data_IF_870743551028
#
_entry.id   IF_870743551028
#
_cell.length_a   1.000
_cell.length_b   1.000
_cell.length_c   1.000
_cell.angle_alpha   90.00
_cell.angle_beta   90.00
_cell.angle_gamma   90.00
#
_symmetry.space_group_name_H-M   'P 1'
#
loop_
_entity.id
_entity.type
_entity.pdbx_description
1 polymer ?
#
# COMPACT_ATOMS: atom_id res chain seq x y z
N UNK A 1 9.24 -1.84 -40.19
CA UNK A 1 8.87 -1.34 -39.41
C UNK A 1 7.95 -2.27 -38.37
N UNK A 2 7.47 -3.36 -39.34
CA UNK A 2 6.53 -4.83 -38.73
C UNK A 2 7.62 -5.50 -38.16
N UNK A 3 8.97 -5.73 -38.78
CA UNK A 3 9.92 -6.64 -38.78
C UNK A 3 10.95 -6.31 -37.20
N UNK A 4 10.70 -4.85 -37.05
CA UNK A 4 11.19 -4.80 -36.11
C UNK A 4 10.02 -4.24 -34.55
N UNK A 5 9.51 -4.35 -35.20
CA UNK A 5 7.78 -4.56 -33.89
C UNK A 5 7.86 -5.68 -33.45
N UNK A 6 7.99 -6.82 -34.24
CA UNK A 6 7.81 -8.13 -34.59
C UNK A 6 9.37 -8.96 -33.82
N UNK A 7 10.63 -8.17 -34.00
CA UNK A 7 11.84 -8.10 -32.93
C UNK A 7 11.63 -7.82 -31.58
N UNK A 8 11.13 -6.71 -31.44
CA UNK A 8 11.00 -6.47 -30.34
C UNK A 8 9.89 -6.74 -29.30
N UNK A 9 8.95 -7.37 -29.79
CA UNK A 9 7.83 -8.32 -29.17
C UNK A 9 8.83 -9.14 -28.75
N UNK A 10 9.25 -10.34 -29.65
CA UNK A 10 10.33 -11.53 -29.48
C UNK A 10 11.07 -11.31 -28.49
N UNK A 11 11.75 -9.99 -28.74
CA UNK A 11 13.04 -9.88 -27.68
C UNK A 11 12.64 -9.84 -26.37
N UNK A 12 11.37 -8.72 -25.83
CA UNK A 12 10.98 -8.73 -24.41
C UNK A 12 10.34 -10.12 -23.97
N UNK A 13 9.55 -10.49 -25.45
CA UNK A 13 8.65 -11.77 -24.67
C UNK A 13 10.03 -12.64 -24.24
N UNK A 14 11.26 -12.66 -24.84
CA UNK A 14 11.98 -14.04 -24.70
C UNK A 14 12.74 -13.62 -23.16
N UNK A 15 13.22 -12.30 -23.27
CA UNK A 15 13.58 -12.10 -21.76
C UNK A 15 12.77 -11.77 -21.00
N UNK A 16 11.51 -12.02 -20.58
CA UNK A 16 10.23 -11.71 -19.98
C UNK A 16 10.68 -13.95 -19.75
N UNK A 17 10.70 -14.47 -20.30
CA UNK A 17 10.53 -15.62 -20.10
C UNK A 17 11.91 -15.86 -19.20
N UNK A 18 13.31 -15.34 -19.93
CA UNK A 18 14.62 -15.93 -19.25
C UNK A 18 14.26 -15.21 -18.02
N UNK A 19 14.24 -14.09 -17.36
CA UNK A 19 13.85 -13.72 -16.23
C UNK A 19 12.81 -15.04 -14.95
N UNK A 20 11.39 -15.09 -15.91
CA UNK A 20 10.91 -16.34 -15.07
C UNK A 20 11.55 -17.54 -15.03
N UNK A 21 12.48 -18.19 -15.67
CA UNK A 21 12.98 -19.00 -15.48
C UNK A 21 14.41 -19.06 -14.21
N UNK A 22 15.19 -17.67 -14.29
CA UNK A 22 15.79 -17.30 -13.38
C UNK A 22 15.10 -17.09 -11.73
N UNK A 23 14.01 -16.80 -12.03
CA UNK A 23 13.50 -16.95 -11.03
C UNK A 23 12.47 -17.72 -10.16
N UNK A 24 12.30 -18.93 -11.25
CA UNK A 24 12.18 -20.18 -10.48
C UNK A 24 13.03 -21.80 -11.67
N UNK A 25 13.85 -21.53 -10.86
CA UNK A 25 14.78 -22.66 -11.78
C UNK A 25 14.25 -24.17 -11.31
N UNK A 26 13.47 -25.02 -11.10
CA UNK A 26 12.81 -26.02 -11.33
C UNK A 26 11.80 -26.34 -12.34
N UNK A 27 11.56 -25.10 -12.65
CA UNK A 27 10.66 -25.07 -14.25
C UNK A 27 11.04 -24.24 -15.44
N UNK A 28 12.45 -25.10 -16.16
CA UNK A 28 12.58 -24.92 -17.13
C UNK A 28 11.77 -24.42 -17.97
N UNK A 29 11.78 -23.16 -18.93
CA UNK A 29 10.75 -23.14 -19.75
C UNK A 29 11.22 -23.35 -21.04
N UNK A 30 10.57 -24.86 -21.52
CA UNK A 30 10.79 -25.22 -22.97
C UNK A 30 10.14 -23.74 -24.11
N UNK A 31 10.74 -22.78 -24.73
CA UNK A 31 10.02 -21.98 -25.80
C UNK A 31 9.75 -22.53 -26.84
N UNK A 32 10.02 -23.96 -27.34
CA UNK A 32 9.78 -25.28 -28.29
C UNK A 32 8.42 -25.32 -28.11
N UNK A 33 7.66 -25.12 -27.18
CA UNK A 33 6.66 -26.27 -26.83
C UNK A 33 5.26 -25.27 -26.52
N UNK A 34 3.83 -25.76 -27.06
CA UNK A 34 3.13 -25.19 -27.04
C UNK A 34 2.19 -24.61 -26.12
N UNK A 35 3.28 -25.07 -24.49
CA UNK A 35 2.68 -24.56 -23.37
C UNK A 35 3.66 -23.70 -22.67
N UNK A 36 3.66 -21.95 -22.66
CA UNK A 36 4.19 -21.43 -21.92
C UNK A 36 3.61 -21.60 -20.95
N UNK A 37 4.63 -22.48 -19.38
CA UNK A 37 4.22 -21.84 -18.17
C UNK A 37 3.56 -20.58 -17.99
N UNK A 38 2.62 -20.56 -17.30
CA UNK A 38 2.09 -18.98 -16.50
C UNK A 38 3.29 -18.66 -15.60
N UNK A 39 3.53 -17.85 -16.15
CA UNK A 39 4.76 -16.45 -15.22
C UNK A 39 3.76 -16.08 -14.06
N UNK A 40 3.78 -16.65 -12.90
CA UNK A 40 3.33 -15.81 -11.42
C UNK A 40 3.83 -14.55 -11.38
N UNK A 41 2.59 -13.94 -10.87
CA UNK A 41 3.50 -12.60 -10.26
C UNK A 41 3.77 -12.01 -8.79
N UNK A 42 4.27 -12.62 -8.56
CA UNK A 42 5.11 -12.85 -7.30
C UNK A 42 4.17 -11.79 -6.42
N UNK A 43 4.37 -10.52 -6.55
CA UNK A 43 3.77 -9.30 -5.51
C UNK A 43 2.48 -8.99 -5.46
N UNK A 44 1.81 -9.56 -6.69
CA UNK A 44 0.43 -10.27 -6.65
C UNK A 44 -0.10 -11.31 -5.52
N UNK A 45 0.40 -12.40 -5.90
CA UNK A 45 0.34 -13.05 -4.58
C UNK A 45 0.89 -12.98 -3.54
N UNK A 46 1.99 -12.29 -3.07
CA UNK A 46 2.81 -11.93 -1.62
C UNK A 46 1.15 -10.86 -1.39
N UNK A 47 0.89 -9.89 -1.84
CA UNK A 47 -0.38 -9.36 -1.37
C UNK A 47 -1.97 -10.05 -1.17
N UNK A 48 -1.85 -11.32 -1.70
CA UNK A 48 -3.24 -11.79 -1.63
C UNK A 48 -2.55 -12.82 -0.26
N UNK A 49 -1.53 -13.33 0.05
CA UNK A 49 -0.99 -14.28 1.01
C UNK A 49 -1.03 -13.56 2.46
N UNK A 50 -0.58 -12.26 2.66
CA UNK A 50 -1.08 -11.61 3.76
C UNK A 50 -2.33 -10.54 4.17
N UNK A 51 -3.06 -11.52 3.40
CA UNK A 51 -4.81 -10.81 3.45
C UNK A 51 -5.10 -11.76 4.64
N UNK A 52 -5.63 -11.24 5.66
CA UNK A 52 -6.33 -12.10 6.97
C UNK A 52 -7.70 -12.56 6.55
N UNK A 53 -8.16 -13.80 6.64
CA UNK A 53 -9.41 -14.18 6.07
C UNK A 53 -10.58 -14.09 7.45
N UNK A 54 -11.55 -13.32 7.06
CA UNK A 54 -12.50 -12.89 8.04
C UNK A 54 -13.61 -12.99 7.97
N UNK A 55 -14.86 -13.40 8.82
CA UNK A 55 -15.84 -13.08 8.37
C UNK A 55 -16.37 -11.93 7.80
N UNK A 56 -17.72 -12.19 7.05
CA UNK A 56 -18.46 -10.58 7.17
C UNK A 56 -18.69 -9.65 8.13
N UNK A 57 -18.88 -10.38 9.21
CA UNK A 57 -18.86 -9.28 10.40
C UNK A 57 -18.18 -8.65 10.91
N UNK A 58 -16.92 -9.24 11.11
CA UNK A 58 -15.63 -8.91 11.43
C UNK A 58 -15.02 -7.94 10.44
N UNK A 59 -15.29 -8.34 9.13
CA UNK A 59 -14.85 -7.11 8.00
C UNK A 59 -15.30 -6.11 8.17
N UNK A 60 -17.18 -6.22 8.04
CA UNK A 60 -17.56 -4.65 8.59
C UNK A 60 -17.32 -3.80 9.59
N UNK A 61 -17.10 -4.56 10.40
CA UNK A 61 -16.42 -3.85 11.82
C UNK A 61 -14.93 -3.07 11.68
N UNK A 62 -14.17 -3.48 10.86
CA UNK A 62 -12.85 -3.20 10.31
C UNK A 62 -13.05 -1.58 9.87
N UNK A 63 -12.58 -0.59 10.73
CA UNK A 63 -12.03 0.77 10.32
C UNK A 63 -11.81 1.03 8.26
N UNK A 64 -12.31 1.92 7.53
CA UNK A 64 -12.50 0.95 5.95
C UNK A 64 -11.02 0.88 5.18
N UNK A 65 -10.07 1.85 5.86
CA UNK A 65 -8.52 1.49 5.50
C UNK A 65 -8.19 -0.06 5.44
N UNK A 66 -8.57 -0.13 6.61
CA UNK A 66 -7.76 -1.54 7.28
C UNK A 66 -8.34 -3.04 5.99
N UNK A 67 -9.28 -2.86 5.74
CA UNK A 67 -10.23 -3.92 4.48
C UNK A 67 -9.62 -4.31 3.74
N UNK A 68 -8.61 -3.74 3.21
CA UNK A 68 -7.25 -3.99 2.53
C UNK A 68 -6.19 -5.29 3.02
N UNK A 69 -6.33 -4.97 3.84
CA UNK A 69 -5.32 -6.36 5.08
C UNK A 69 -6.09 -7.63 5.46
N UNK A 70 -7.56 -7.54 5.21
CA UNK A 70 -8.44 -8.40 5.16
C UNK A 70 -9.08 -8.56 3.90
N UNK A 71 -9.73 -10.51 3.78
CA UNK A 71 -9.70 -11.31 2.68
C UNK A 71 -11.27 -12.20 3.66
N UNK A 72 -12.16 -11.15 2.85
CA UNK A 72 -13.37 -11.78 3.24
C UNK A 72 -14.19 -12.22 1.69
N UNK A 73 -15.33 -13.24 2.10
CA UNK A 73 -15.93 -14.15 1.38
C UNK A 73 -17.38 -14.07 2.08
N UNK A 74 -18.41 -12.53 1.99
CA UNK A 74 -19.25 -12.27 2.30
C UNK A 74 -20.65 -13.24 2.90
N UNK A 75 -20.86 -14.89 2.06
CA UNK A 75 -21.80 -16.03 1.94
C UNK A 75 -20.85 -17.19 2.98
N UNK A 76 -19.64 -16.91 3.51
CA UNK A 76 -19.04 -17.64 4.08
C UNK A 76 -19.21 -17.35 5.66
N UNK A 77 -19.66 -18.31 6.56
CA UNK A 77 -19.91 -17.90 7.75
C UNK A 77 -18.31 -18.13 8.86
N UNK A 78 -17.50 -19.18 8.48
CA UNK A 78 -16.60 -19.26 9.02
C UNK A 78 -15.16 -18.87 8.45
N UNK A 79 -14.67 -18.11 9.01
CA UNK A 79 -12.75 -17.58 8.62
C UNK A 79 -12.05 -19.05 8.03
N UNK A 80 -12.21 -20.33 8.66
CA UNK A 80 -11.90 -21.79 7.58
C UNK A 80 -12.06 -21.39 6.31
N UNK A 81 -13.63 -21.55 6.01
CA UNK A 81 -13.79 -21.67 5.28
C UNK A 81 -13.88 -20.71 4.09
N UNK A 82 -14.26 -19.27 4.31
CA UNK A 82 -12.69 -18.30 4.08
C UNK A 82 -11.82 -18.35 3.49
N UNK A 83 -10.87 -18.98 4.07
CA UNK A 83 -9.42 -19.51 4.08
C UNK A 83 -8.89 -19.72 2.80
N UNK A 84 -10.05 -21.23 2.58
CA UNK A 84 -9.95 -22.41 2.04
C UNK A 84 -10.67 -21.69 0.16
N UNK A 85 -11.08 -20.54 0.09
CA UNK A 85 -11.73 -19.66 -0.98
C UNK A 85 -10.27 -18.60 -1.26
N UNK A 86 -9.70 -18.49 -0.12
CA UNK A 86 -8.48 -17.84 -0.36
C UNK A 86 -7.41 -18.34 -1.32
N UNK A 87 -6.90 -19.91 -0.56
CA UNK A 87 -5.69 -20.79 -1.63
C UNK A 87 -6.47 -20.95 -2.46
N UNK A 88 -7.76 -21.27 -2.81
CA UNK A 88 -8.04 -21.89 -4.35
C UNK A 88 -7.33 -20.46 -5.17
N UNK A 89 -8.14 -18.82 -4.65
CA UNK A 89 -7.52 -17.85 -5.39
C UNK A 89 -5.96 -17.69 -5.35
N UNK A 90 -5.20 -18.19 -4.71
CA UNK A 90 -3.70 -18.54 -4.47
C UNK A 90 -3.00 -19.41 -5.77
N UNK A 91 -3.59 -20.61 -5.97
CA UNK A 91 -3.21 -21.40 -6.35
C UNK A 91 -3.78 -21.05 -8.14
N UNK A 92 -4.77 -20.18 -8.24
CA UNK A 92 -5.06 -19.67 -9.63
C UNK A 92 -4.23 -18.46 -10.25
N UNK A 93 -3.89 -17.92 -8.68
CA UNK A 93 -2.31 -16.89 -9.53
C UNK A 93 -1.23 -17.44 -9.78
N UNK A 94 -0.87 -18.86 -9.23
CA UNK A 94 0.27 -19.32 -8.83
C UNK A 94 0.33 -20.39 -10.26
N UNK A 95 -0.81 -20.59 -10.76
CA UNK A 95 -0.72 -21.43 -11.69
C UNK A 95 -1.71 -20.92 -13.31
N UNK A 96 -2.01 -19.65 -12.76
CA UNK A 96 -2.91 -19.34 -14.36
C UNK A 96 -4.04 -19.42 -14.39
N UNK A 97 -5.23 -20.26 -13.20
CA UNK A 97 -6.10 -21.32 -13.65
C UNK A 97 -7.03 -20.28 -13.62
N UNK A 98 -8.19 -21.22 -14.72
CA UNK A 98 -9.29 -19.92 -15.05
C UNK A 98 -10.56 -20.00 -13.93
N UNK A 99 -11.39 -19.34 -13.90
CA UNK A 99 -12.90 -19.18 -13.32
C UNK A 99 -13.09 -20.56 -13.18
N UNK A 100 -13.48 -20.84 -14.44
CA UNK A 100 -14.27 -22.23 -14.25
C UNK A 100 -13.28 -23.61 -13.37
N UNK A 101 -11.77 -23.80 -13.66
CA UNK A 101 -11.68 -24.59 -12.91
C UNK A 101 -11.22 -24.35 -11.52
N UNK A 102 -11.52 -23.25 -11.27
CA UNK A 102 -11.65 -22.43 -9.57
C UNK A 102 -13.08 -22.64 -9.35
N UNK A 103 -13.71 -22.75 -9.74
CA UNK A 103 -15.29 -23.05 -9.64
C UNK A 103 -15.62 -24.37 -9.05
N UNK A 104 -14.97 -25.79 -9.91
CA UNK A 104 -15.02 -26.76 -9.53
C UNK A 104 -14.18 -27.38 -8.66
N UNK A 105 -12.86 -26.78 -7.68
CA UNK A 105 -12.29 -26.74 -7.28
C UNK A 105 -12.72 -26.19 -5.61
N UNK A 106 -13.64 -24.98 -5.72
CA UNK A 106 -14.47 -24.66 -4.82
C UNK A 106 -15.54 -25.92 -4.44
N UNK A 107 -16.22 -26.42 -5.18
CA UNK A 107 -17.43 -26.85 -5.34
C UNK A 107 -16.71 -28.52 -4.40
N UNK A 108 -15.57 -28.71 -4.68
CA UNK A 108 -14.82 -30.02 -4.28
C UNK A 108 -14.74 -29.46 -2.30
N UNK A 109 -14.41 -28.20 -2.57
CA UNK A 109 -13.86 -27.91 -1.10
C UNK A 109 -15.05 -27.87 -0.05
N UNK A 110 -16.28 -27.35 -0.53
CA UNK A 110 -17.25 -26.70 -0.09
C UNK A 110 -18.68 -27.02 -0.44
N UNK A 111 -19.35 -27.42 0.45
CA UNK A 111 -20.66 -27.17 -0.12
C UNK A 111 -21.56 -26.03 -0.30
N UNK A 112 -21.33 -25.93 -1.62
CA UNK A 112 -21.71 -24.52 -2.31
C UNK A 112 -23.71 -24.41 -2.20
N UNK A 113 -24.26 -25.56 -1.85
CA UNK A 113 -25.34 -25.40 -2.83
C UNK A 113 -26.47 -24.93 -1.24
N UNK A 114 -25.84 -25.63 0.13
CA UNK A 114 -26.23 -25.93 0.70
C UNK A 114 -25.81 -24.22 1.66
N UNK A 115 -24.75 -23.51 1.06
CA UNK A 115 -23.97 -22.24 1.51
C UNK A 115 -24.79 -21.23 0.21
N UNK A 116 -25.92 -21.79 -0.83
CA UNK A 116 -26.78 -21.06 -1.58
C UNK A 116 -25.57 -20.02 -2.81
N UNK A 117 -24.11 -20.76 -2.63
CA UNK A 117 -23.38 -19.86 -3.51
C UNK A 117 -23.84 -20.66 -5.35
N UNK A 118 -23.58 -19.46 -5.60
CA UNK A 118 -23.62 -19.95 -7.23
C UNK A 118 -22.55 -19.72 -7.72
N UNK A 119 -22.11 -19.93 -9.35
CA UNK A 119 -21.26 -19.88 -9.87
C UNK A 119 -21.06 -18.01 -10.52
N UNK A 120 -22.26 -17.50 -10.86
CA UNK A 120 -21.79 -16.07 -10.61
C UNK A 120 -21.26 -15.04 -9.29
N UNK A 121 -21.67 -15.41 -8.25
CA UNK A 121 -21.08 -14.98 -6.95
C UNK A 121 -19.38 -15.48 -6.88
N UNK A 122 -19.77 -16.96 -7.05
CA UNK A 122 -17.95 -16.82 -7.43
C UNK A 122 -16.90 -16.35 -8.37
N UNK A 123 -17.68 -15.41 -9.02
CA UNK A 123 -17.03 -15.29 -10.35
C UNK A 123 -17.27 -13.43 -9.30
N UNK A 124 -17.45 -13.26 -9.01
CA UNK A 124 -17.26 -11.66 -8.14
C UNK A 124 -16.23 -11.73 -7.41
N UNK A 125 -16.56 -13.00 -6.71
CA UNK A 125 -15.06 -13.06 -5.49
C UNK A 125 -13.65 -13.30 -6.00
N UNK A 126 -13.82 -13.92 -7.18
CA UNK A 126 -12.98 -14.21 -7.82
C UNK A 126 -12.35 -13.25 -8.58
N UNK A 127 -13.27 -12.18 -9.51
CA UNK A 127 -12.63 -11.41 -10.49
C UNK A 127 -11.90 -10.15 -9.36
N UNK A 128 -12.58 -9.88 -8.55
CA UNK A 128 -12.75 -8.94 -7.56
C UNK A 128 -10.99 -9.29 -7.02
N UNK A 129 -11.23 -10.02 -6.52
CA UNK A 129 -9.56 -10.14 -5.56
C UNK A 129 -8.36 -10.76 -6.26
N UNK A 130 -8.35 -11.04 -7.43
CA UNK A 130 -7.81 -10.84 -8.04
C UNK A 130 -7.08 -10.01 -8.72
N UNK A 131 -8.32 -9.15 -9.07
CA UNK A 131 -7.93 -7.70 -10.30
C UNK A 131 -7.43 -6.94 -8.77
N UNK A 132 -7.73 -7.10 -7.37
CA UNK A 132 -7.09 -5.92 -5.79
C UNK A 132 -5.17 -6.91 -6.11
N UNK A 133 -4.93 -8.01 -6.22
CA UNK A 133 -4.27 -8.32 -6.22
C UNK A 133 -3.00 -8.08 -7.00
N UNK A 134 -3.70 -8.30 -8.31
CA UNK A 134 -3.03 -7.66 -9.43
C UNK A 134 -2.84 -5.93 -9.37
N UNK A 135 -3.37 -5.14 -9.34
CA UNK A 135 -2.88 -3.94 -9.21
C UNK A 135 -2.37 -3.66 -8.20
N UNK A 136 -2.45 -4.04 -6.64
CA UNK A 136 -1.38 -3.47 -5.77
C UNK A 136 0.19 -4.39 -6.13
N UNK A 137 0.09 -5.58 -6.55
CA UNK A 137 1.23 -5.76 -7.20
C UNK A 137 2.28 -5.05 -8.43
N UNK A 138 1.31 -4.26 -9.54
CA UNK A 138 1.74 -3.50 -9.67
C UNK A 138 2.05 -2.07 -9.39
N UNK A 139 1.45 -1.79 -8.41
CA UNK A 139 1.82 -0.22 -7.40
C UNK A 139 2.97 -1.01 -6.93
N UNK A 140 3.46 -2.20 -6.27
CA UNK A 140 4.68 -2.77 -5.35
C UNK A 140 5.55 -2.04 -6.53
N UNK A 141 6.01 -2.94 -7.66
CA UNK A 141 6.52 -3.08 -8.69
C UNK A 141 6.95 -1.54 -9.08
N UNK A 142 5.80 -0.30 -9.31
CA UNK A 142 5.99 0.89 -9.58
C UNK A 142 6.83 1.60 -7.87
N UNK A 143 6.94 1.08 -7.08
CA UNK A 143 7.10 1.26 -5.81
C UNK A 143 8.74 1.93 -5.88
N UNK A 144 9.22 2.83 -5.49
CA UNK A 144 10.57 3.67 -5.69
C UNK A 144 11.30 3.56 -7.06
N UNK A 145 10.15 3.86 -8.02
CA UNK A 145 10.52 3.88 -9.43
C UNK A 145 10.41 5.50 -10.16
N UNK A 146 10.98 6.22 -10.68
CA UNK A 146 10.98 7.28 -11.61
C UNK A 146 9.38 7.60 -12.13
N UNK A 147 8.63 7.02 -11.85
CA UNK A 147 7.39 7.01 -12.56
C UNK A 147 6.61 7.95 -12.48
N UNK A 148 6.53 9.23 -13.49
CA UNK A 148 5.94 10.10 -13.29
C UNK A 148 4.53 10.26 -13.05
N UNK A 149 3.62 9.37 -14.17
CA UNK A 149 1.98 9.56 -13.77
C UNK A 149 1.78 7.95 -14.05
N UNK A 150 0.18 7.57 -13.60
CA UNK A 150 -0.23 5.88 -13.63
C UNK A 150 -1.61 6.53 -14.81
N UNK A 151 -1.86 5.66 -15.45
CA UNK A 151 -2.72 6.01 -16.60
C UNK A 151 -3.90 4.57 -16.10
N UNK A 152 -4.51 5.05 -15.83
CA UNK A 152 -6.35 4.46 -15.71
C UNK A 152 -6.33 3.65 -16.86
N UNK A 153 -5.86 2.02 -17.28
CA UNK A 153 -6.54 1.40 -18.38
C UNK A 153 -8.15 0.91 -17.65
N UNK A 154 -9.40 1.44 -18.76
CA UNK A 154 -10.48 1.83 -18.20
C UNK A 154 -10.91 0.34 -20.02
N UNK A 155 -11.91 -0.93 -19.75
CA UNK A 155 -12.10 -1.25 -21.23
C UNK A 155 -13.55 -0.77 -21.09
N UNK A 156 -13.55 -0.37 -22.52
CA UNK A 156 -14.70 0.33 -23.03
C UNK A 156 -15.41 -0.37 -23.67
N UNK A 157 -16.60 -0.97 -23.39
CA UNK A 157 -17.41 -1.79 -23.88
C UNK A 157 -18.60 -1.37 -23.39
N UNK A 158 -19.81 -2.86 -23.71
CA UNK A 158 -20.95 -2.91 -23.25
C UNK A 158 -21.21 -3.31 -21.86
N UNK A 159 -20.48 -3.89 -21.21
CA UNK A 159 -19.87 -4.53 -19.87
C UNK A 159 -19.02 -3.38 -19.18
N UNK A 160 -18.57 -2.27 -19.59
CA UNK A 160 -18.12 -0.98 -19.24
C UNK A 160 -19.41 -0.36 -17.61
N UNK A 161 -18.71 -0.54 -16.37
CA UNK A 161 -19.88 0.06 -15.13
C UNK A 161 -19.99 1.48 -15.84
N UNK A 162 -20.81 2.07 -14.95
CA UNK A 162 -21.61 3.41 -15.40
C UNK A 162 -20.17 4.23 -14.14
N UNK A 163 -19.58 3.39 -13.11
CA UNK A 163 -18.62 4.22 -12.24
C UNK A 163 -17.29 4.61 -13.30
N UNK A 164 -16.76 3.29 -13.96
CA UNK A 164 -15.98 3.39 -14.26
C UNK A 164 -16.10 4.29 -15.74
N UNK A 165 -17.10 4.32 -16.27
CA UNK A 165 -17.22 5.28 -17.42
C UNK A 165 -16.58 6.96 -16.90
N UNK A 166 -16.95 7.32 -16.15
CA UNK A 166 -16.48 8.47 -15.87
C UNK A 166 -15.03 8.26 -15.42
N UNK A 167 -14.00 7.65 -15.66
CA UNK A 167 -12.91 7.96 -15.80
C UNK A 167 -12.45 7.79 -17.69
N UNK A 168 -13.33 7.52 -18.30
CA UNK A 168 -12.79 7.84 -19.71
C UNK A 168 -12.73 8.74 -20.03
N UNK A 169 -12.02 9.10 -21.08
CA UNK A 169 -11.37 10.77 -21.89
C UNK A 169 -11.84 10.10 -23.42
N UNK A 170 -12.23 11.14 -24.15
CA UNK A 170 -12.21 11.15 -25.34
C UNK A 170 -11.74 10.25 -26.61
N UNK A 171 -10.87 9.78 -26.30
CA UNK A 171 -10.22 8.85 -26.63
C UNK A 171 -10.23 7.74 -26.59
N UNK A 172 -11.50 7.10 -25.67
CA UNK A 172 -11.72 5.56 -25.40
C UNK A 172 -10.73 5.32 -24.08
N UNK A 173 -10.00 5.56 -24.00
CA UNK A 173 -9.00 4.91 -22.95
C UNK A 173 -8.88 5.37 -21.18
N UNK A 174 -8.67 5.44 -19.85
CA UNK A 174 -8.71 5.64 -19.03
C UNK A 174 -7.49 7.27 -18.73
N UNK A 175 -7.94 7.86 -17.61
CA UNK A 175 -7.33 9.09 -18.02
C UNK A 175 -5.90 9.08 -17.36
N UNK A 176 -5.04 9.45 -17.57
CA UNK A 176 -3.05 9.67 -17.39
C UNK A 176 -3.15 11.08 -16.09
N UNK A 177 -3.02 10.53 -14.92
CA UNK A 177 -2.83 11.12 -13.59
C UNK A 177 -0.96 11.59 -13.35
N UNK A 178 -0.67 12.46 -13.09
CA UNK A 178 0.62 12.53 -12.27
C UNK A 178 0.27 11.84 -11.11
N UNK A 179 1.33 11.54 -11.04
CA UNK A 179 1.46 10.34 -9.39
C UNK A 179 0.97 11.46 -8.35
N UNK A 180 1.39 12.62 -8.64
CA UNK A 180 0.73 13.41 -6.98
C UNK A 180 -0.42 14.23 -7.15
N UNK A 181 -1.01 13.87 -8.61
CA UNK A 181 -2.81 14.06 -8.91
C UNK A 181 -3.41 13.51 -6.98
N UNK A 182 -4.51 14.71 -6.65
CA UNK A 182 -5.52 14.75 -5.56
C UNK A 182 -6.13 13.74 -5.79
N UNK A 183 -6.30 13.06 -7.47
CA UNK A 183 -7.09 12.13 -7.31
C UNK A 183 -7.14 10.53 -6.53
N UNK A 184 -5.74 10.46 -6.53
CA UNK A 184 -5.25 9.28 -5.95
C UNK A 184 -5.23 9.48 -4.62
N UNK A 185 -4.83 10.42 -3.62
CA UNK A 185 -5.86 10.58 -1.96
C UNK A 185 -7.10 10.41 -1.86
N UNK A 186 -8.24 10.78 -3.11
CA UNK A 186 -9.60 10.89 -2.54
C UNK A 186 -10.39 9.38 -3.03
N UNK A 187 -9.70 8.90 -4.10
CA UNK A 187 -10.09 7.71 -4.70
C UNK A 187 -9.44 6.65 -4.55
N UNK A 188 -8.04 6.82 -4.77
CA UNK A 188 -7.22 5.42 -4.42
C UNK A 188 -7.04 4.90 -5.98
N UNK A 189 -6.85 3.71 -6.07
CA UNK A 189 -6.29 2.91 -7.05
C UNK A 189 -7.78 1.85 -7.47
N UNK A 190 -8.25 1.18 -8.40
CA UNK A 190 -9.15 0.04 -8.60
C UNK A 190 -8.63 -1.40 -8.02
N UNK A 191 -9.62 -1.80 -7.81
CA UNK A 191 -11.21 -1.94 -8.43
C UNK A 191 -11.88 -1.18 -7.33
N UNK A 192 -12.87 -0.39 -8.32
CA UNK A 192 -13.61 0.81 -7.80
C UNK A 192 -15.33 0.19 -7.32
N UNK A 193 -15.64 -0.83 -7.58
CA UNK A 193 -16.70 -1.76 -7.39
C UNK A 193 -16.81 -3.14 -7.63
N UNK A 194 -17.30 -4.12 -7.54
CA UNK A 194 -17.17 -5.63 -8.11
C UNK A 194 -17.29 -5.96 -9.29
N UNK A 195 -16.50 -6.54 -9.76
CA UNK A 195 -15.98 -7.42 -11.26
C UNK A 195 -15.08 -5.92 -11.90
N UNK A 196 -14.91 -5.09 -10.97
CA UNK A 196 -14.54 -3.65 -12.21
C UNK A 196 -12.66 -4.52 -12.95
N UNK A 197 -13.17 -4.63 -14.08
CA UNK A 197 -11.61 -4.45 -14.60
C UNK A 197 -10.49 -3.40 -15.23
N UNK A 198 -11.12 -2.06 -13.95
CA UNK A 198 -10.19 -1.41 -14.59
C UNK A 198 -8.97 -1.91 -14.23
N UNK A 199 -7.58 -1.26 -14.78
CA UNK A 199 -5.99 -2.07 -14.66
C UNK A 199 -5.24 -0.42 -14.47
N UNK A 200 -4.29 -0.69 -14.24
CA UNK A 200 -3.37 0.76 -13.90
C UNK A 200 -2.37 0.42 -14.93
N UNK A 201 -1.82 1.25 -15.36
CA UNK A 201 -0.09 1.28 -15.93
C UNK A 201 0.94 2.36 -15.57
N UNK A 202 1.87 2.07 -15.18
CA UNK A 202 3.35 3.45 -15.15
C UNK A 202 3.29 4.01 -16.52
N UNK A 203 3.42 5.67 -16.28
CA UNK A 203 3.67 6.55 -17.40
C UNK A 203 4.79 7.20 -17.17
N UNK A 204 6.10 6.37 -17.90
CA UNK A 204 7.70 7.16 -17.40
C UNK A 204 8.22 8.48 -18.33
N UNK A 205 8.74 9.47 -17.21
CA UNK A 205 9.35 10.65 -17.78
C UNK A 205 9.03 10.67 -19.18
N UNK A 206 9.84 10.04 -19.92
CA UNK A 206 10.08 9.74 -21.34
C UNK A 206 8.89 9.98 -22.58
N UNK A 207 8.04 8.81 -21.34
CA UNK A 207 6.47 8.41 -22.27
C UNK A 207 5.99 9.56 -22.64
N UNK A 208 5.85 10.90 -21.46
CA UNK A 208 4.87 11.88 -21.35
C UNK A 208 4.99 12.49 -22.66
N UNK A 209 3.56 12.54 -23.38
CA UNK A 209 3.43 13.71 -24.45
C UNK A 209 3.89 12.86 -25.38
N UNK A 210 4.41 11.54 -25.78
CA UNK A 210 4.56 10.53 -26.86
C UNK A 210 3.16 9.36 -27.03
N UNK A 211 3.00 8.95 -28.23
CA UNK A 211 2.17 7.88 -28.35
C UNK A 211 0.76 7.76 -27.27
N UNK A 212 0.16 9.45 -27.41
CA UNK A 212 -1.13 9.45 -27.04
C UNK A 212 -1.05 9.31 -25.66
N UNK A 213 0.22 9.54 -24.88
CA UNK A 213 0.52 9.53 -23.30
C UNK A 213 0.46 11.27 -22.84
N UNK A 214 -1.02 11.97 -23.19
CA UNK A 214 -0.90 13.05 -22.68
C UNK A 214 -1.32 13.13 -21.17
N UNK A 215 -0.96 14.14 -20.17
CA UNK A 215 -1.38 13.88 -19.25
C UNK A 215 -2.72 14.61 -18.92
N UNK A 216 -3.92 13.68 -18.22
CA UNK A 216 -5.25 14.72 -17.79
C UNK A 216 -4.88 15.09 -17.17
N UNK A 217 -5.47 16.69 -16.99
CA UNK A 217 -5.38 17.43 -15.36
C UNK A 217 -7.13 18.09 -14.63
N UNK A 218 -7.73 17.08 -14.82
CA UNK A 218 -9.19 16.88 -14.34
C UNK A 218 -8.96 17.66 -13.03
N UNK A 219 -9.72 19.05 -12.65
CA UNK A 219 -10.38 19.37 -11.72
C UNK A 219 -10.63 18.31 -10.79
N UNK A 220 -10.77 18.30 -9.13
CA UNK A 220 -11.65 17.56 -8.67
C UNK A 220 -13.18 17.75 -8.85
N UNK A 221 -13.41 18.89 -9.29
CA UNK A 221 -14.81 19.17 -9.67
C UNK A 221 -15.20 18.61 -10.56
N UNK A 222 -14.66 18.36 -11.20
CA UNK A 222 -15.39 17.82 -12.67
C UNK A 222 -15.39 16.12 -12.45
N UNK A 223 -14.79 15.72 -11.36
CA UNK A 223 -14.95 14.13 -11.39
C UNK A 223 -15.89 13.39 -9.86
N UNK A 224 -17.14 14.80 -9.94
CA UNK A 224 -18.38 14.39 -8.66
C UNK A 224 -19.14 13.54 -9.23
N UNK A 225 -19.00 13.20 -10.59
CA UNK A 225 -19.49 11.77 -11.13
C UNK A 225 -19.27 10.30 -10.95
N UNK A 226 -18.18 10.86 -10.41
CA UNK A 226 -17.15 9.18 -10.59
C UNK A 226 -17.16 8.91 -8.80
N UNK A 227 -18.02 8.21 -8.43
CA UNK A 227 -18.29 7.30 -7.07
C UNK A 227 -17.99 6.30 -7.17
N UNK A 228 -16.67 5.51 -6.68
CA UNK A 228 -16.38 4.32 -5.97
C UNK A 228 -17.67 3.46 -5.08
N UNK A 229 -17.69 2.26 -5.21
CA UNK A 229 -18.77 1.68 -4.34
C UNK A 229 -17.87 1.92 -2.84
N UNK A 230 -19.27 2.02 -1.90
CA UNK A 230 -18.63 2.40 -1.04
C UNK A 230 -17.33 0.83 -0.16
N UNK A 231 -16.14 1.44 0.75
CA UNK A 231 -15.21 0.23 0.59
C UNK A 231 -14.35 -0.34 -0.56
N UNK A 232 -14.51 0.58 -1.45
CA UNK A 232 -13.66 0.09 -3.15
C UNK A 232 -12.76 1.37 -3.05
N UNK A 233 -11.68 1.11 -3.61
CA UNK A 233 -10.86 2.58 -3.86
C UNK A 233 -9.47 2.30 -3.25
N UNK A 234 -8.99 3.47 -2.97
CA UNK A 234 -8.06 3.18 -1.80
C UNK A 234 -6.71 3.07 -2.36
N UNK A 235 -5.15 2.90 -1.29
CA UNK A 235 -4.03 2.55 -1.69
C UNK A 235 -3.68 1.21 -1.07
N UNK A 236 -3.59 -0.09 -1.84
CA UNK A 236 -3.60 -1.30 -1.06
C UNK A 236 -2.26 -1.07 -0.59
N UNK A 237 -1.71 -0.33 -1.04
CA UNK A 237 0.40 -0.21 0.15
C UNK A 237 0.03 0.61 1.07
N UNK A 238 -1.19 1.09 1.55
CA UNK A 238 -0.92 1.92 2.42
C UNK A 238 -0.07 1.05 4.03
N UNK A 239 0.98 1.90 3.84
CA UNK A 239 1.65 1.29 5.18
C UNK A 239 1.38 1.50 6.59
N UNK A 240 0.46 2.58 6.83
CA UNK A 240 -0.09 2.93 8.36
C UNK A 240 -0.93 1.24 9.00
N UNK A 241 -1.77 0.94 7.74
CA UNK A 241 -2.69 -0.18 7.60
C UNK A 241 -1.97 -1.20 8.70
N UNK A 242 -0.57 -1.66 8.66
CA UNK A 242 0.06 -2.69 9.20
C UNK A 242 -0.01 -2.54 10.57
N UNK A 243 0.07 -1.01 11.27
CA UNK A 243 0.22 -1.47 12.86
C UNK A 243 -1.23 -1.02 13.56
N UNK A 244 -2.59 -1.15 12.43
CA UNK A 244 -3.54 -1.06 13.17
C UNK A 244 -4.39 -2.19 12.94
N UNK A 245 -3.47 -3.42 12.85
CA UNK A 245 -4.63 -4.90 13.30
C UNK A 245 -5.19 -4.57 14.52
N UNK A 246 -6.85 -5.15 14.11
CA UNK A 246 -7.38 -5.45 15.38
C UNK A 246 -6.80 -6.97 16.05
N UNK A 247 -7.30 -7.49 17.22
CA UNK A 247 -6.78 -8.63 18.05
C UNK A 247 -7.32 -9.61 17.33
N UNK A 248 -9.19 -9.65 16.79
CA UNK A 248 -9.12 -10.45 15.70
C UNK A 248 -8.60 -10.59 14.68
N UNK A 249 -7.70 -9.74 14.50
CA UNK A 249 -7.25 -10.04 12.89
C UNK A 249 -6.00 -10.62 13.51
N UNK A 250 -5.05 -10.46 14.51
CA UNK A 250 -3.89 -11.29 15.20
C UNK A 250 -4.37 -12.87 15.50
N UNK A 251 -5.56 -12.82 15.80
CA UNK A 251 -5.73 -14.15 16.29
C UNK A 251 -5.68 -15.11 14.82
N UNK A 252 -6.70 -14.26 13.85
CA UNK A 252 -6.76 -14.92 12.46
C UNK A 252 -5.54 -15.38 11.97
N UNK A 253 -4.79 -14.02 11.61
CA UNK A 253 -3.35 -14.51 11.06
C UNK A 253 -2.19 -15.42 12.06
N UNK A 254 -2.91 -15.60 13.31
CA UNK A 254 -1.96 -16.60 14.22
C UNK A 254 -2.53 -18.38 13.83
N UNK A 255 -3.94 -18.48 13.54
CA UNK A 255 -4.33 -19.33 14.05
C UNK A 255 -4.18 -20.00 12.40
N UNK A 256 -3.92 -19.08 11.17
CA UNK A 256 -3.95 -19.41 9.91
C UNK A 256 -2.10 -19.59 9.41
N UNK A 257 -1.22 -19.32 10.21
CA UNK A 257 -0.05 -19.29 10.16
C UNK A 257 0.65 -17.79 9.30
N UNK A 258 0.12 -17.05 9.17
CA UNK A 258 0.35 -15.60 8.31
C UNK A 258 0.98 -14.69 8.60
N UNK A 259 1.73 -14.65 9.52
CA UNK A 259 2.60 -14.12 10.60
C UNK A 259 3.96 -13.64 9.23
N UNK A 260 4.86 -14.50 9.01
CA UNK A 260 5.93 -14.60 7.80
C UNK A 260 5.06 -14.04 6.71
N UNK A 261 4.02 -14.42 6.22
CA UNK A 261 3.67 -13.52 4.71
C UNK A 261 3.22 -12.15 4.78
N UNK A 262 2.95 -11.72 6.47
CA UNK A 262 2.10 -10.40 6.91
C UNK A 262 3.51 -9.61 6.70
N UNK A 263 4.79 -9.79 7.47
CA UNK A 263 6.30 -9.44 7.77
C UNK A 263 7.01 -9.50 6.34
N UNK A 264 6.82 -10.42 5.85
CA UNK A 264 7.06 -10.40 4.02
C UNK A 264 6.56 -8.91 3.50
N UNK A 265 5.43 -8.79 3.23
CA UNK A 265 4.67 -8.10 2.99
C UNK A 265 4.84 -6.74 3.31
N UNK A 266 4.63 -6.52 4.86
CA UNK A 266 5.42 -4.82 5.28
C UNK A 266 6.38 -4.72 5.07
N UNK A 267 7.83 -5.30 4.47
CA UNK A 267 9.21 -4.69 4.98
C UNK A 267 9.42 -4.99 3.74
N UNK A 268 8.48 -5.81 2.42
CA UNK A 268 8.57 -5.76 1.14
C UNK A 268 8.34 -3.90 0.62
N UNK A 269 7.46 -2.88 1.75
CA UNK A 269 6.86 -1.92 1.04
C UNK A 269 7.88 -1.02 1.68
N UNK A 270 9.33 -1.34 2.58
CA UNK A 270 9.58 -0.73 3.73
C UNK A 270 9.23 -0.47 4.85
N UNK A 271 8.61 -0.91 5.43
CA UNK A 271 8.80 -1.29 6.84
C UNK A 271 9.51 -2.17 7.99
N UNK A 272 10.45 -2.27 7.57
CA UNK A 272 11.58 -2.93 8.04
C UNK A 272 11.49 -3.07 9.41
N UNK A 273 10.98 -2.45 10.20
CA UNK A 273 11.14 -2.30 11.79
C UNK A 273 9.48 -2.51 11.52
N UNK A 274 8.26 -2.88 10.92
CA UNK A 274 7.75 -3.19 11.42
C UNK A 274 7.12 -4.46 12.56
N UNK A 275 6.92 -4.37 13.67
CA UNK A 275 6.31 -5.56 14.63
C UNK A 275 4.73 -5.73 14.68
N UNK A 276 4.45 -7.56 14.31
CA UNK A 276 2.99 -7.68 14.07
C UNK A 276 2.85 -7.95 15.47
N UNK A 277 3.81 -8.17 17.25
CA UNK A 277 3.07 -8.15 18.35
C UNK A 277 2.90 -7.20 18.78
N UNK A 278 3.17 -5.96 18.07
CA UNK A 278 2.60 -4.39 18.57
C UNK A 278 1.93 -3.61 17.92
N UNK A 279 1.82 -4.25 16.89
CA UNK A 279 0.30 -4.12 15.51
C UNK A 279 -1.00 -4.36 16.92
N UNK A 280 -2.08 -3.31 16.61
CA UNK A 280 -2.63 -3.69 17.73
C UNK A 280 -4.12 -2.11 17.62
N UNK A 281 -4.74 -2.68 18.23
CA UNK A 281 -6.24 -1.46 18.65
C UNK A 281 -5.69 -0.12 19.63
N UNK A 282 -6.06 1.08 19.04
CA UNK A 282 -6.24 2.07 19.72
C UNK A 282 -6.69 2.10 20.79
N UNK A 283 -6.05 2.29 21.84
CA UNK A 283 -5.63 2.86 23.57
C UNK A 283 -6.44 4.38 23.61
N UNK A 284 -6.55 4.09 25.15
CA UNK A 284 -7.24 5.72 25.74
C UNK A 284 -5.88 6.96 25.16
N UNK A 285 -6.71 7.99 24.66
CA UNK A 285 -5.60 8.94 24.23
C UNK A 285 -4.68 9.34 25.29
N UNK A 286 -3.41 9.65 24.99
CA UNK A 286 -2.47 10.36 26.13
C UNK A 286 -2.42 11.55 25.97
N UNK A 287 -2.45 12.42 27.07
CA UNK A 287 -2.70 13.94 27.64
C UNK A 287 -1.34 14.89 27.34
N UNK A 288 -0.94 15.73 26.82
CA UNK A 288 -0.35 17.03 27.11
C UNK A 288 -0.27 17.59 28.25
N UNK A 289 0.83 17.71 28.63
CA UNK A 289 1.05 17.86 30.37
C UNK A 289 0.32 19.06 30.16
N UNK A 290 -0.37 19.86 31.48
CA UNK A 290 -0.79 21.17 31.23
C UNK A 290 -1.67 21.58 30.25
N UNK A 291 -2.69 20.71 29.25
CA UNK A 291 -3.07 21.11 28.52
C UNK A 291 -4.54 20.29 28.19
N UNK A 292 -5.43 20.43 27.43
CA UNK A 292 -6.84 19.65 27.12
C UNK A 292 -6.07 18.60 25.82
N UNK A 293 -4.87 19.13 25.49
CA UNK A 293 -5.00 18.50 23.95
C UNK A 293 -4.90 16.77 24.47
N UNK A 294 -5.04 15.77 23.50
CA UNK A 294 -4.72 14.44 23.63
C UNK A 294 -4.57 13.72 22.48
N UNK A 295 -3.47 13.54 22.45
CA UNK A 295 -3.30 12.57 21.39
C UNK A 295 -3.61 11.05 20.92
N UNK A 296 -4.01 10.30 19.94
CA UNK A 296 -4.34 8.58 19.80
C UNK A 296 -3.28 8.04 19.68
N UNK A 297 -3.33 7.37 20.50
CA UNK A 297 -2.14 5.78 20.54
C UNK A 297 -2.68 4.92 20.56
N UNK A 298 -1.94 4.08 19.81
CA UNK A 298 -1.77 2.33 20.15
C UNK A 298 -1.78 2.15 21.44
N UNK A 299 -2.39 0.39 21.85
CA UNK A 299 -1.95 -0.34 22.64
C UNK A 299 -0.76 -0.86 23.30
N UNK A 300 0.25 -0.40 24.41
CA UNK A 300 1.30 -0.27 24.51
C UNK A 300 2.13 1.06 23.96
N UNK A 301 1.92 2.21 23.59
CA UNK A 301 2.45 3.47 23.24
C UNK A 301 2.53 4.32 24.52
N UNK A 302 3.79 4.33 24.83
CA UNK A 302 4.09 5.41 26.12
C UNK A 302 4.99 6.41 25.47
N UNK A 303 4.86 7.34 24.58
CA UNK A 303 4.44 8.99 24.15
C UNK A 303 5.56 9.65 25.22
N UNK A 304 6.52 10.28 24.46
CA UNK A 304 7.12 11.33 25.56
C UNK A 304 6.66 12.49 25.40
N UNK A 305 6.54 13.20 26.37
CA UNK A 305 6.03 14.86 26.40
C UNK A 305 6.47 15.66 25.17
N UNK A 306 7.49 15.80 24.98
CA UNK A 306 7.51 16.36 23.82
C UNK A 306 7.29 15.55 22.02
N UNK A 307 7.08 14.38 22.36
CA UNK A 307 6.98 13.61 20.90
C UNK A 307 4.89 13.77 21.05
N UNK A 308 4.25 13.87 22.31
CA UNK A 308 2.72 14.63 22.40
C UNK A 308 2.80 16.24 21.19
N UNK A 309 3.87 17.09 21.89
CA UNK A 309 3.51 18.01 21.48
C UNK A 309 3.68 18.20 19.76
N UNK A 310 4.89 17.35 19.48
CA UNK A 310 5.02 17.49 18.03
C UNK A 310 3.40 17.10 17.27
N UNK A 311 2.75 16.33 18.00
CA UNK A 311 1.88 14.88 17.43
C UNK A 311 0.94 16.88 17.67
N UNK A 312 1.07 17.26 18.60
CA UNK A 312 -0.09 18.57 18.78
C UNK A 312 -0.04 19.89 17.29
N UNK A 313 1.43 20.05 16.94
CA UNK A 313 2.06 20.91 15.86
C UNK A 313 1.31 20.11 14.50
N UNK A 314 1.61 18.92 14.62
CA UNK A 314 1.53 18.37 13.20
C UNK A 314 -0.39 18.28 12.85
N UNK A 315 -1.10 17.99 14.49
CA UNK A 315 -2.40 17.90 14.02
C UNK A 315 -3.22 19.46 13.73
N UNK A 316 -2.52 20.61 14.74
CA UNK A 316 -3.03 21.67 14.03
C UNK A 316 -2.81 22.28 12.19
N UNK A 317 -1.80 21.67 11.78
CA UNK A 317 -1.45 21.80 10.13
C UNK A 317 -1.74 20.90 9.47
N UNK A 318 -3.74 20.45 9.86
CA UNK A 318 -3.74 19.73 9.44
C UNK A 318 -3.96 18.21 9.01
N UNK A 319 -3.01 17.76 9.69
CA UNK A 319 -2.61 16.15 9.51
C UNK A 319 -3.19 15.21 10.58
N UNK A 320 -3.49 13.78 10.71
CA UNK A 320 -3.64 13.07 11.89
C UNK A 320 -2.36 12.35 12.63
N UNK A 321 -2.33 12.02 13.66
CA UNK A 321 -1.12 11.51 14.34
C UNK A 321 -1.65 10.21 15.44
N UNK A 322 -0.98 9.48 15.22
CA UNK A 322 -1.19 7.99 15.82
C UNK A 322 0.17 7.53 16.59
N UNK A 323 0.46 8.13 17.78
CA UNK A 323 1.54 7.26 18.45
C UNK A 323 1.44 6.09 18.45
N UNK A 324 2.65 5.32 18.19
CA UNK A 324 2.87 4.09 17.80
C UNK A 324 3.75 3.14 18.99
N UNK A 325 3.55 1.82 19.52
CA UNK A 325 4.30 1.79 20.48
C UNK A 325 6.16 1.79 20.13
N UNK A 326 6.59 1.52 21.39
CA UNK A 326 8.46 1.59 21.50
C UNK A 326 8.34 0.31 21.87
N UNK A 327 9.35 -0.57 20.64
CA UNK A 327 9.64 -1.57 21.84
C UNK A 327 11.52 -1.67 21.36
N UNK A 328 12.09 -1.54 22.67
CA UNK A 328 13.33 -2.39 22.52
C UNK A 328 13.76 -3.66 22.11
N UNK A 329 14.07 -4.04 20.79
CA UNK A 329 14.81 -5.52 20.99
C UNK A 329 16.17 -4.73 20.17
N UNK A 330 17.02 -5.35 20.26
CA UNK A 330 18.61 -5.20 19.79
C UNK A 330 18.59 -4.67 18.59
N UNK A 331 19.16 -2.81 18.79
CA UNK A 331 19.72 -2.61 16.97
C UNK A 331 18.93 -1.99 16.64
N UNK A 332 16.59 -2.43 16.36
CA UNK A 332 16.72 -1.36 15.65
C UNK A 332 15.66 -0.72 16.31
N UNK A 333 15.65 0.81 16.18
CA UNK A 333 14.36 1.36 16.70
C UNK A 333 12.91 1.52 15.63
N UNK A 334 11.49 1.21 16.43
CA UNK A 334 10.45 1.50 16.02
C UNK A 334 10.24 2.60 16.00
N UNK A 335 9.47 3.37 14.66
CA UNK A 335 8.98 4.07 14.33
C UNK A 335 8.16 4.82 15.56
N UNK A 336 8.03 5.97 15.44
CA UNK A 336 7.56 6.77 17.20
C UNK A 336 5.41 7.18 16.16
N UNK A 337 5.98 7.25 15.30
CA UNK A 337 4.20 8.02 14.91
C UNK A 337 4.13 7.20 13.57
N UNK A 338 2.37 7.22 13.05
CA UNK A 338 1.53 6.86 12.11
C UNK A 338 0.81 8.12 12.12
N UNK A 339 1.58 9.09 10.98
CA UNK A 339 0.80 10.29 10.09
C UNK A 339 0.04 9.83 9.01
N UNK A 340 -1.36 10.87 9.09
CA UNK A 340 -2.38 10.66 8.17
C UNK A 340 -2.55 9.16 7.99
N UNK A 341 -2.36 7.94 8.91
CA UNK A 341 -2.58 6.78 9.03
C UNK A 341 -1.79 5.90 7.90
N UNK A 342 -0.90 6.73 7.02
CA UNK A 342 -0.40 6.23 6.36
C UNK A 342 1.38 6.32 5.97
N UNK A 343 1.82 7.67 6.84
CA UNK A 343 3.32 7.73 6.53
C UNK A 343 3.74 7.37 8.13
N UNK A 344 4.47 6.11 7.92
CA UNK A 344 5.49 5.91 9.57
C UNK A 344 6.49 6.81 9.40
N UNK A 345 6.45 7.82 10.48
CA UNK A 345 7.65 8.73 11.27
C UNK A 345 8.41 8.38 12.33
N UNK A 346 9.47 8.69 12.54
CA UNK A 346 10.40 8.78 13.27
C UNK A 346 10.23 10.59 14.23
N UNK A 347 10.13 11.05 15.03
CA UNK A 347 10.68 11.95 15.81
C UNK A 347 11.14 11.97 16.54
N UNK A 348 12.31 13.45 15.80
CA UNK A 348 13.80 13.57 16.32
C UNK A 348 13.64 14.68 17.14
N UNK A 349 13.28 15.09 18.00
CA UNK A 349 13.23 16.14 19.50
C UNK A 349 14.01 16.21 20.23
N UNK A 350 15.38 17.13 19.76
CA UNK A 350 16.46 17.63 20.27
C UNK A 350 16.21 18.32 21.81
N UNK A 351 17.49 17.75 22.75
CA UNK A 351 16.77 18.46 24.10
C UNK A 351 18.30 19.79 23.89
N UNK A 352 19.01 19.35 23.30
CA UNK A 352 19.89 20.35 23.40
C UNK A 352 20.01 21.69 22.10
N UNK A 353 20.43 22.66 21.90
CA UNK A 353 20.62 23.45 20.97
C UNK A 353 21.76 23.85 19.98
N UNK A 354 22.49 22.90 20.21
CA UNK A 354 23.94 22.59 19.21
C UNK A 354 23.48 22.14 17.99
N UNK A 355 24.14 23.02 17.39
CA UNK A 355 24.02 22.22 15.46
C UNK A 355 24.56 21.16 15.49
N UNK A 356 24.99 20.08 16.07
CA UNK A 356 25.55 18.53 16.17
C UNK A 356 24.38 18.39 16.32
N UNK A 357 23.33 18.22 16.97
CA UNK A 357 21.95 17.86 17.02
C UNK A 357 21.37 17.35 15.59
N UNK A 358 21.66 18.39 14.81
CA UNK A 358 20.74 18.51 13.39
C UNK A 358 21.68 16.95 12.47
N UNK A 359 22.63 17.14 12.81
CA UNK A 359 23.32 15.94 12.20
C UNK A 359 23.58 14.55 12.62
N UNK A 360 23.44 14.58 14.25
CA UNK A 360 23.36 13.34 14.78
C UNK A 360 21.52 12.17 14.00
N UNK A 361 20.44 13.77 14.24
CA UNK A 361 19.17 13.22 13.98
C UNK A 361 19.02 12.48 12.46
N UNK A 362 19.48 13.18 11.70
CA UNK A 362 19.46 12.52 10.32
C UNK A 362 20.20 11.44 10.03
N UNK A 363 21.13 11.81 10.65
CA UNK A 363 21.75 9.96 10.70
C UNK A 363 21.51 8.70 11.29
N UNK A 364 20.71 9.40 12.47
CA UNK A 364 20.12 7.92 13.47
C UNK A 364 18.70 7.38 12.95
N UNK A 365 18.17 8.60 12.38
CA UNK A 365 16.87 8.35 11.21
C UNK A 365 16.72 7.82 10.56
N UNK A 366 18.08 7.66 9.21
CA UNK A 366 18.70 7.06 8.48
C UNK A 366 18.85 5.27 8.81
N UNK A 367 20.03 5.33 9.99
CA UNK A 367 20.34 4.24 10.79
C UNK A 367 19.51 3.73 11.07
N UNK A 368 18.03 3.88 11.90
CA UNK A 368 16.74 3.10 12.12
C UNK A 368 15.87 2.60 11.24
N UNK A 369 16.47 3.03 9.37
CA UNK A 369 15.78 2.51 8.40
C UNK A 369 14.49 3.09 8.06
N UNK A 370 14.05 4.51 8.67
CA UNK A 370 12.71 4.59 8.75
C UNK A 370 12.63 5.57 7.30
N UNK A 371 11.83 5.77 6.55
CA UNK A 371 11.78 6.60 5.20
C UNK A 371 11.00 7.51 5.40
N UNK A 372 10.69 8.32 6.79
CA UNK A 372 10.29 9.62 6.88
C UNK A 372 10.89 9.85 8.58
N UNK A 373 11.36 11.62 9.12
CA UNK A 373 11.00 11.92 9.69
C UNK A 373 10.90 13.17 9.98
N UNK A 374 9.84 13.61 11.00
CA UNK A 374 9.84 14.70 11.91
C UNK A 374 10.88 15.32 12.78
N UNK A 375 11.54 16.26 11.80
CA UNK A 375 12.63 16.91 13.10
C UNK A 375 11.80 18.30 13.81
N UNK A 376 11.76 18.42 15.28
CA UNK A 376 11.45 19.41 15.96
C UNK A 376 12.22 19.52 17.19
N UNK A 377 13.23 20.88 16.47
CA UNK A 377 14.53 21.55 17.11
C UNK A 377 13.34 22.54 18.13
N UNK A 378 12.81 21.91 19.70
CA UNK A 378 12.52 23.03 20.69
C UNK A 378 13.68 24.50 20.87
N UNK A 379 14.43 23.68 21.37
CA UNK A 379 15.92 24.74 21.39
C UNK A 379 16.81 25.15 20.28
N UNK A 380 16.97 26.08 20.00
CA UNK A 380 18.43 25.98 19.09
C UNK A 380 19.12 27.03 19.07
N UNK A 381 20.50 27.47 19.12
CA UNK A 381 21.38 28.32 18.60
C UNK A 381 21.39 28.91 16.92
N UNK A 382 21.27 28.18 16.16
CA UNK A 382 21.40 27.96 14.69
C UNK A 382 19.94 28.53 13.93
N UNK A 383 20.32 29.03 12.84
CA UNK A 383 18.96 29.62 12.01
C UNK A 383 18.17 28.62 11.68
N UNK A 384 16.95 28.78 11.02
CA UNK A 384 16.27 28.12 10.24
C UNK A 384 17.34 28.15 8.92
N UNK A 385 17.61 28.56 8.02
CA UNK A 385 18.15 28.28 6.67
C UNK A 385 19.58 27.45 7.18
N UNK A 386 19.89 27.90 7.97
CA UNK A 386 21.45 26.80 8.68
C UNK A 386 20.87 25.24 8.43
N UNK A 387 19.75 25.00 9.39
CA UNK A 387 19.19 23.60 9.70
C UNK A 387 18.33 23.26 8.67
N UNK A 388 17.78 23.89 7.43
CA UNK A 388 17.35 23.29 6.65
C UNK A 388 18.40 22.70 5.35
N UNK A 389 19.50 23.93 5.25
CA UNK A 389 20.63 23.37 4.39
C UNK A 389 21.37 22.13 5.06
N UNK A 390 21.63 22.03 5.96
CA UNK A 390 22.13 21.04 6.79
C UNK A 390 21.68 19.37 6.45
N UNK A 391 20.19 19.50 6.65
CA UNK A 391 19.56 18.72 6.54
C UNK A 391 19.15 18.28 5.09
N UNK A 392 18.99 19.01 4.10
CA UNK A 392 19.10 19.09 2.77
C UNK A 392 20.98 18.16 2.35
N UNK A 393 21.37 18.59 2.52
CA UNK A 393 23.03 18.44 2.80
C UNK A 393 22.64 16.38 2.65
N UNK A 394 22.44 16.19 3.70
CA UNK A 394 22.52 15.25 4.88
C UNK A 394 21.71 13.86 3.79
N UNK A 395 20.31 14.66 3.85
CA UNK A 395 19.17 13.76 3.25
C UNK A 395 20.12 13.31 1.81
N UNK A 396 20.21 14.12 0.89
CA UNK A 396 21.19 13.42 -0.33
C UNK A 396 22.09 11.91 -0.41
N UNK A 397 22.54 11.69 1.04
CA UNK A 397 23.93 10.72 1.25
C UNK A 397 23.12 9.56 1.90
N UNK A 398 21.79 9.51 1.97
CA UNK A 398 20.95 8.70 3.26
C UNK A 398 20.55 7.44 2.50
N UNK A 399 20.31 6.37 2.99
CA UNK A 399 20.44 5.19 2.18
C UNK A 399 18.37 4.94 2.27
N UNK A 400 17.75 4.95 3.47
CA UNK A 400 16.35 4.55 3.72
C UNK A 400 15.17 6.18 3.70
N UNK A 401 16.19 6.94 4.31
CA UNK A 401 15.54 8.25 5.08
C UNK A 401 15.17 8.61 3.23
N UNK A 402 13.79 9.57 3.41
CA UNK A 402 13.26 10.22 1.57
C UNK A 402 12.58 11.68 2.25
N UNK A 403 12.47 11.60 3.02
CA UNK A 403 11.63 12.53 3.62
C UNK A 403 11.93 13.27 5.13
N UNK A 404 12.20 14.70 5.03
CA UNK A 404 11.71 15.10 6.46
C UNK A 404 10.91 16.44 6.89
N UNK A 405 10.24 16.86 7.55
CA UNK A 405 9.49 17.28 8.18
C UNK A 405 10.17 18.35 8.90
N UNK A 406 10.54 19.71 8.95
CA UNK A 406 10.68 20.42 9.72
C UNK A 406 9.93 21.15 10.48
N UNK A 407 9.44 21.28 11.74
CA UNK A 407 8.63 21.63 12.53
C UNK A 407 9.65 23.32 12.98
N UNK A 408 9.41 24.46 12.35
CA UNK A 408 9.44 25.77 12.89
C UNK A 408 8.83 26.61 13.14
N UNK A 409 9.15 27.03 14.25
CA UNK A 409 7.69 28.09 14.87
C UNK A 409 6.18 27.75 14.06
N UNK A 410 6.21 26.58 14.49
CA UNK A 410 5.13 26.15 14.61
C UNK A 410 4.09 25.37 13.08
N UNK A 411 5.25 25.78 12.16
CA UNK A 411 4.76 25.26 10.75
C UNK A 411 5.92 24.14 10.13
N UNK A 412 5.16 23.54 8.99
CA UNK A 412 5.84 22.02 8.59
C UNK A 412 6.49 22.59 7.08
N UNK A 413 7.54 22.22 7.12
CA UNK A 413 8.69 22.55 6.13
C UNK A 413 8.94 21.16 5.74
N UNK A 414 8.49 20.86 4.21
CA UNK A 414 9.12 19.53 4.13
C UNK A 414 9.85 19.33 2.83
N UNK A 415 11.22 18.48 3.26
CA UNK A 415 12.27 18.28 2.63
C UNK A 415 12.16 16.86 2.17
N UNK A 416 12.33 17.05 0.60
CA UNK A 416 12.54 15.80 -0.31
C UNK A 416 13.64 15.25 -0.39
N UNK A 417 14.45 14.04 -0.18
CA UNK A 417 15.73 13.59 -1.16
C UNK A 417 15.69 14.08 -2.87
#
# INVERSE_FOLDING_TARGET
>A
MIEAVEKLIGSSYMLGLIHAEEENPEHKINAADEEIPPVAFEEAMNFLKAKVPMTKAEWLALEPKLRFRAFTVAKLGEAEVVDNAKKILLKALAKGESYASTWEDLKHRIDTDALGIKPGYWENVFRTNTQSAYIAGKLQQYENTNVAAYQLLVIEDSRTSRICRHLLTASGYGMILLKNHTFWKKYGFPPYHFQCRTSIRAVWPAEIGTYGNNIDNPSMKSLTKFKPLSGFGGNPLSKGSFWLMTESMKDAALKFDLVPDILKMAHSLGLSNYDFELAGNFAKPQQLQNTKYKVKVLKKAKPKQKEILTAKILEENGHTVVMLPEVGLQNISNPDALIDYDIVADFKVPDGSSFTAVRGAVSDADAQEVTHMVFYPRTHTYTKKEALREIKYRLKNTKFLKEVWVIWDGEIITLKK
#
